data_IF_442411983602
#
_entry.id   IF_442411983602
#
_cell.length_a   1.000
_cell.length_b   1.000
_cell.length_c   1.000
_cell.angle_alpha   90.00
_cell.angle_beta   90.00
_cell.angle_gamma   90.00
#
_symmetry.space_group_name_H-M   'P 1'
#
loop_
_entity.id
_entity.type
_entity.pdbx_description
1 polymer ?
#
# COMPACT_ATOMS: atom_id res chain seq x y z
N UNK A 1 -32.77 -19.92 48.37
CA UNK A 1 -32.15 -20.48 47.14
C UNK A 1 -31.67 -18.91 47.08
N UNK A 2 -29.93 -19.53 46.29
CA UNK A 2 -29.31 -18.24 46.97
C UNK A 2 -28.82 -17.20 46.26
N UNK A 3 -29.52 -16.29 46.13
CA UNK A 3 -29.20 -15.11 44.88
C UNK A 3 -27.63 -14.86 44.90
N UNK A 4 -26.88 -14.60 46.25
CA UNK A 4 -25.64 -14.62 46.13
C UNK A 4 -24.39 -15.55 45.53
N UNK A 5 -25.32 -16.99 45.11
CA UNK A 5 -24.79 -17.84 44.60
C UNK A 5 -24.30 -18.04 43.24
N UNK A 6 -25.60 -16.72 42.84
CA UNK A 6 -26.00 -16.59 41.16
C UNK A 6 -25.02 -15.37 40.97
N UNK A 7 -25.08 -14.65 41.74
CA UNK A 7 -23.79 -13.36 41.20
C UNK A 7 -22.20 -14.13 41.71
N UNK A 8 -22.00 -14.46 41.65
CA UNK A 8 -20.61 -15.37 42.74
C UNK A 8 -20.45 -16.17 41.12
N UNK A 9 -21.47 -16.82 40.35
CA UNK A 9 -21.29 -17.54 38.77
C UNK A 9 -21.48 -16.81 37.93
N UNK A 10 -22.22 -15.77 37.57
CA UNK A 10 -22.17 -15.11 36.97
C UNK A 10 -20.79 -14.16 36.78
N UNK A 11 -20.20 -13.88 37.83
CA UNK A 11 -18.68 -13.10 38.11
C UNK A 11 -17.88 -14.12 37.86
N UNK A 12 -17.89 -15.51 37.76
CA UNK A 12 -16.61 -16.26 37.19
C UNK A 12 -17.03 -16.97 36.18
N UNK A 13 -17.80 -16.65 35.42
CA UNK A 13 -18.10 -16.74 34.09
C UNK A 13 -18.10 -15.37 33.35
N UNK A 14 -18.09 -14.30 33.88
CA UNK A 14 -17.58 -13.37 32.71
C UNK A 14 -15.71 -13.66 33.06
N UNK A 15 -15.27 -13.77 34.10
CA UNK A 15 -13.45 -13.89 34.51
C UNK A 15 -13.20 -15.23 33.16
N UNK A 16 -13.88 -15.84 32.51
CA UNK A 16 -13.46 -16.94 32.12
C UNK A 16 -14.05 -16.92 30.33
N UNK A 17 -13.92 -15.61 30.21
CA UNK A 17 -14.34 -15.46 29.07
C UNK A 17 -12.84 -15.35 28.17
N UNK A 18 -12.35 -16.34 27.38
CA UNK A 18 -10.80 -16.06 26.85
C UNK A 18 -11.01 -14.83 26.45
N UNK A 19 -10.46 -13.87 26.62
CA UNK A 19 -9.45 -12.42 26.02
C UNK A 19 -9.02 -13.11 24.37
N UNK A 20 -9.41 -13.12 23.52
CA UNK A 20 -8.87 -13.41 22.00
C UNK A 20 -8.00 -12.28 22.08
N UNK A 21 -6.56 -12.32 22.29
CA UNK A 21 -5.71 -10.76 21.60
C UNK A 21 -5.65 -11.23 20.34
N UNK A 22 -6.39 -10.49 19.53
CA UNK A 22 -6.29 -10.61 17.82
C UNK A 22 -5.03 -10.01 17.40
N UNK A 23 -4.02 -9.94 17.81
CA UNK A 23 -2.71 -9.81 17.33
C UNK A 23 -2.91 -9.63 16.28
N UNK A 24 -3.02 -8.59 15.36
CA UNK A 24 -3.65 -8.98 14.04
C UNK A 24 -1.93 -9.01 13.69
N UNK A 25 -1.48 -9.80 13.49
CA UNK A 25 -0.03 -10.03 12.58
C UNK A 25 0.61 -9.03 11.59
N UNK A 26 1.15 -8.09 12.13
CA UNK A 26 1.43 -6.41 10.95
C UNK A 26 1.88 -7.56 9.74
N UNK A 27 0.87 -6.86 8.61
CA UNK A 27 1.72 -7.57 7.48
C UNK A 27 2.81 -6.80 6.68
N UNK A 28 3.53 -7.69 5.95
CA UNK A 28 5.10 -7.43 5.61
C UNK A 28 4.00 -6.55 3.87
N UNK A 29 5.01 -5.16 4.09
CA UNK A 29 5.13 -4.58 2.58
C UNK A 29 5.90 -4.32 1.73
N UNK A 30 5.71 -5.30 0.94
CA UNK A 30 6.56 -5.12 -0.44
C UNK A 30 6.65 -4.07 -0.89
N UNK A 31 7.07 -2.69 -1.82
CA UNK A 31 6.99 -2.30 -2.52
C UNK A 31 7.99 -2.55 -3.62
N UNK A 32 7.36 -2.55 -4.52
CA UNK A 32 7.63 -2.95 -6.18
C UNK A 32 8.04 -1.79 -7.10
N UNK A 33 8.83 -0.78 -7.54
CA UNK A 33 9.05 -0.09 -8.55
C UNK A 33 9.87 -0.35 -9.64
N UNK A 34 9.47 -0.16 -11.12
CA UNK A 34 10.16 -0.33 -12.19
C UNK A 34 9.95 1.20 -12.57
N UNK A 35 11.30 1.32 -13.45
CA UNK A 35 12.17 2.84 -13.59
C UNK A 35 11.39 2.77 -15.17
N UNK A 36 10.88 3.95 -15.58
CA UNK A 36 10.71 3.89 -17.07
C UNK A 36 9.45 3.35 -17.58
N UNK A 37 8.49 2.30 -16.38
CA UNK A 37 7.32 1.61 -17.30
C UNK A 37 6.48 2.40 -17.44
N UNK A 38 5.55 2.01 -17.99
CA UNK A 38 4.49 2.93 -18.90
C UNK A 38 2.89 1.85 -19.26
N UNK A 39 2.11 2.27 -19.47
CA UNK A 39 0.76 1.39 -19.66
C UNK A 39 1.02 0.31 -20.60
N UNK A 40 2.01 0.07 -21.36
CA UNK A 40 2.00 -1.25 -22.46
C UNK A 40 2.34 -2.12 -22.03
N UNK A 41 1.55 -2.74 -20.78
CA UNK A 41 1.55 -4.26 -20.52
C UNK A 41 0.92 -4.97 -20.82
N UNK A 42 0.67 -6.13 -20.56
CA UNK A 42 -0.45 -7.47 -20.84
C UNK A 42 -1.97 -6.93 -20.45
N UNK A 43 -2.03 -6.50 -18.91
CA UNK A 43 -2.72 -6.39 -18.15
C UNK A 43 -3.69 -5.25 -18.35
N UNK A 44 -3.01 -4.26 -19.58
CA UNK A 44 -3.68 -3.08 -19.64
C UNK A 44 -3.83 -3.19 -21.26
N UNK A 45 -3.69 -4.09 -21.93
CA UNK A 45 -4.51 -4.61 -23.67
C UNK A 45 -3.39 -4.83 -24.30
N UNK A 46 -1.60 -4.58 -24.08
CA UNK A 46 -0.77 -4.45 -24.74
C UNK A 46 -0.50 -5.83 -25.89
N UNK A 47 -0.74 -6.56 -27.07
CA UNK A 47 -0.54 -7.66 -27.53
C UNK A 47 0.83 -8.17 -27.38
N UNK A 48 1.77 -7.27 -27.42
CA UNK A 48 2.82 -7.88 -27.76
C UNK A 48 4.03 -8.07 -26.22
N UNK A 49 3.72 -7.74 -25.32
CA UNK A 49 4.03 -7.51 -23.77
C UNK A 49 3.51 -8.64 -23.31
N UNK A 50 4.48 -9.30 -22.70
CA UNK A 50 4.38 -10.30 -21.90
C UNK A 50 4.23 -10.47 -20.37
N UNK A 51 3.66 -9.76 -19.61
CA UNK A 51 4.05 -9.83 -18.12
C UNK A 51 3.30 -10.88 -17.74
N UNK A 52 3.19 -11.89 -17.48
CA UNK A 52 2.79 -13.08 -16.38
C UNK A 52 2.49 -13.19 -15.30
N UNK A 53 3.98 -12.43 -14.57
CA UNK A 53 4.01 -12.52 -13.22
C UNK A 53 3.49 -11.20 -13.09
N UNK A 54 3.17 -10.18 -13.41
CA UNK A 54 2.23 -8.90 -13.05
C UNK A 54 0.60 -9.28 -13.41
N UNK A 55 0.16 -9.87 -14.42
CA UNK A 55 -0.83 -10.61 -14.95
C UNK A 55 -1.14 -11.23 -13.46
N UNK A 56 -0.74 -12.21 -12.90
CA UNK A 56 -1.30 -12.73 -12.07
C UNK A 56 -1.15 -12.24 -10.18
N UNK A 57 -0.52 -11.17 -10.49
CA UNK A 57 -0.26 -10.11 -9.22
C UNK A 57 -1.93 -9.13 -9.48
N UNK A 58 -1.88 -8.55 -10.43
CA UNK A 58 -3.32 -8.29 -10.69
C UNK A 58 -4.71 -8.98 -10.50
N UNK A 59 -4.60 -10.03 -10.64
CA UNK A 59 -5.81 -11.23 -10.32
C UNK A 59 -5.57 -11.15 -9.52
N UNK A 60 -4.53 -11.41 -8.35
CA UNK A 60 -4.74 -11.64 -6.66
C UNK A 60 -4.89 -9.97 -6.27
N UNK A 61 -5.57 -8.84 -6.54
CA UNK A 61 -5.24 -7.65 -6.33
C UNK A 61 -5.95 -7.07 -6.89
N UNK A 62 -6.10 -5.77 -6.92
CA UNK A 62 -6.26 -4.39 -7.50
C UNK A 62 -5.44 -3.29 -8.08
N UNK A 63 -6.07 -3.49 -9.46
CA UNK A 63 -5.79 -2.99 -10.53
C UNK A 63 -6.22 -1.21 -10.79
N UNK A 64 -5.06 -0.15 -10.81
CA UNK A 64 -5.57 1.21 -10.86
C UNK A 64 -5.15 1.65 -12.31
N UNK A 65 -6.71 2.02 -13.05
CA UNK A 65 -6.14 2.54 -14.60
C UNK A 65 -6.00 3.65 -14.34
N UNK A 66 -6.26 4.56 -13.65
CA UNK A 66 -6.08 6.09 -13.62
C UNK A 66 -4.74 6.24 -12.68
N UNK A 67 -3.69 5.85 -12.67
CA UNK A 67 -2.76 6.33 -11.77
C UNK A 67 -1.78 7.00 -12.41
N UNK A 68 -1.26 8.66 -11.98
CA UNK A 68 -0.27 9.25 -12.42
C UNK A 68 1.05 9.43 -11.66
N UNK A 69 1.88 9.62 -12.29
CA UNK A 69 3.15 10.03 -11.32
C UNK A 69 3.01 11.89 -11.09
N UNK A 70 3.32 12.30 -10.23
CA UNK A 70 3.22 13.90 -9.74
C UNK A 70 4.55 14.58 -10.57
N UNK A 71 5.35 13.94 -11.11
CA UNK A 71 6.25 14.56 -11.84
C UNK A 71 6.76 13.49 -13.13
N UNK A 72 7.14 13.60 -14.04
CA UNK A 72 8.07 12.97 -15.48
C UNK A 72 9.22 12.91 -15.24
N UNK A 73 9.88 13.24 -14.00
CA UNK A 73 11.33 12.91 -13.85
C UNK A 73 11.41 11.99 -12.97
N UNK A 74 11.95 10.98 -12.95
CA UNK A 74 12.43 9.58 -11.82
C UNK A 74 13.07 10.59 -10.69
N UNK A 75 13.80 11.07 -10.79
CA UNK A 75 14.18 11.71 -8.81
C UNK A 75 12.66 12.50 -8.57
N UNK A 76 12.56 13.46 -8.99
CA UNK A 76 11.49 14.13 -8.52
C UNK A 76 9.95 13.15 -8.60
N UNK A 77 9.79 11.91 -9.30
CA UNK A 77 8.87 11.48 -9.05
C UNK A 77 9.05 10.62 -7.25
N UNK A 78 10.14 9.81 -7.89
CA UNK A 78 10.54 8.80 -6.15
C UNK A 78 10.64 9.84 -5.02
N UNK A 79 11.21 10.81 -5.00
CA UNK A 79 11.40 11.54 -3.89
C UNK A 79 9.58 11.90 -3.32
N UNK A 80 8.66 12.53 -3.95
CA UNK A 80 7.44 12.34 -4.01
C UNK A 80 6.28 11.09 -3.39
N UNK A 81 6.97 10.31 -4.05
CA UNK A 81 6.21 8.92 -3.21
C UNK A 81 7.04 8.77 -1.96
N UNK A 82 8.19 9.08 -2.00
CA UNK A 82 8.88 8.40 -1.12
C UNK A 82 8.72 9.40 0.49
N UNK A 83 8.23 10.43 0.12
CA UNK A 83 7.93 11.68 1.51
C UNK A 83 6.91 11.90 1.33
N UNK A 84 5.47 11.17 0.40
CA UNK A 84 4.58 11.76 0.14
C UNK A 84 3.78 13.02 0.28
N UNK A 85 4.82 13.93 -0.25
CA UNK A 85 4.65 15.53 -0.81
C UNK A 85 4.69 15.83 -2.20
N UNK A 86 4.22 16.15 -2.47
CA UNK A 86 4.33 17.11 -3.41
C UNK A 86 5.92 17.76 -4.31
N UNK A 87 6.50 17.10 -5.38
CA UNK A 87 7.65 17.96 -5.99
C UNK A 87 7.84 19.46 -5.56
N UNK A 88 6.93 20.08 -5.41
CA UNK A 88 6.75 21.50 -5.01
C UNK A 88 7.18 22.09 -3.52
N UNK A 89 6.56 20.85 -2.49
CA UNK A 89 6.45 20.52 -1.43
C UNK A 89 8.41 20.10 -0.65
N UNK A 90 8.03 19.02 -1.60
CA UNK A 90 9.76 18.23 -0.81
C UNK A 90 10.73 19.60 -1.63
N UNK A 91 10.83 20.33 -2.46
CA UNK A 91 11.87 20.70 -3.01
C UNK A 91 12.69 20.33 -4.38
N UNK A 92 12.34 18.81 -4.58
CA UNK A 92 13.07 18.28 -5.99
C UNK A 92 12.73 18.57 -7.00
N UNK A 93 11.35 19.11 -7.34
CA UNK A 93 11.13 20.50 -8.58
C UNK A 93 12.49 21.25 -8.69
N UNK A 94 12.74 21.90 -8.03
CA UNK A 94 14.38 23.11 -7.49
C UNK A 94 15.68 22.12 -8.60
N UNK A 95 15.45 21.19 -7.65
CA UNK A 95 16.89 20.00 -8.28
C UNK A 95 16.67 19.79 -9.88
N UNK A 96 15.44 19.34 -9.84
CA UNK A 96 14.93 18.96 -11.63
C UNK A 96 15.21 20.26 -12.64
N UNK A 97 14.73 21.08 -12.59
CA UNK A 97 15.18 22.63 -13.06
C UNK A 97 16.74 22.62 -13.03
N UNK A 98 17.57 22.74 -11.51
CA UNK A 98 18.29 23.31 -11.99
C UNK A 98 19.65 21.81 -13.10
N UNK A 99 18.94 20.89 -12.93
CA UNK A 99 20.06 19.37 -13.85
C UNK A 99 19.40 19.50 -14.66
N UNK A 100 18.24 19.83 -15.35
CA UNK A 100 17.31 19.63 -16.58
C UNK A 100 17.45 21.19 -17.00
N UNK A 101 18.54 22.17 -17.26
CA UNK A 101 18.35 23.40 -17.93
C UNK A 101 19.48 22.94 -18.86
N UNK A 102 18.95 22.79 -19.86
CA UNK A 102 19.30 23.12 -21.36
C UNK A 102 19.88 24.44 -21.25
#
# INVERSE_FOLDING_TARGET
MNTTFLIMFVLIAVVLIPQSAADAEKPNVFFLIADDLNTALSGFGHKQCKTPNLDRLAQRGVTFENMHCQYLVCGASRASIMSGLYPYSNLTLSQTFRNNSY
#
